data_IF_178358595506
#
_entry.id   IF_178358595506
#
_cell.length_a   1.000
_cell.length_b   1.000
_cell.length_c   1.000
_cell.angle_alpha   90.00
_cell.angle_beta   90.00
_cell.angle_gamma   90.00
#
_symmetry.space_group_name_H-M   'P 1'
#
loop_
_entity.id
_entity.type
_entity.pdbx_description
1 polymer ?
#
# COMPACT_ATOMS: atom_id res chain seq x y z
N UNK A 1 -18.76 11.06 -2.09
CA UNK A 1 -17.88 10.52 -2.63
C UNK A 1 -17.82 9.58 -4.29
N UNK A 2 -16.77 9.11 -4.63
CA UNK A 2 -16.20 8.21 -5.92
C UNK A 2 -15.36 7.45 -5.39
N UNK A 3 -15.26 6.25 -5.98
CA UNK A 3 -14.39 5.13 -5.81
C UNK A 3 -13.31 5.60 -6.44
N UNK A 4 -11.58 5.88 -5.96
CA UNK A 4 -10.76 6.26 -6.40
C UNK A 4 -9.41 5.16 -6.32
N UNK A 5 -9.79 4.36 -5.83
CA UNK A 5 -8.88 2.97 -5.45
C UNK A 5 -10.02 1.66 -5.30
N UNK A 6 -9.38 0.82 -6.06
CA UNK A 6 -10.38 -0.73 -5.44
C UNK A 6 -11.70 -0.79 -6.48
N UNK A 7 -12.93 -1.19 -5.29
CA UNK A 7 -13.84 -1.46 -6.20
C UNK A 7 -14.24 -2.36 -7.26
N UNK A 8 -14.08 -3.27 -6.75
CA UNK A 8 -14.14 -4.80 -7.50
C UNK A 8 -14.53 -5.81 -6.53
N UNK A 9 -14.67 -5.89 -5.58
CA UNK A 9 -15.04 -6.74 -4.13
C UNK A 9 -13.09 -6.76 -4.07
N UNK A 10 -13.74 -7.37 -3.06
CA UNK A 10 -12.22 -8.08 -1.84
C UNK A 10 -11.89 -8.93 -2.69
N UNK A 11 -10.46 -9.17 -3.03
CA UNK A 11 -9.47 -10.16 -3.26
C UNK A 11 -8.15 -9.19 -3.53
N UNK A 12 -7.01 -10.30 -4.40
CA UNK A 12 -5.98 -9.71 -4.80
C UNK A 12 -5.72 -9.47 -5.39
N UNK A 13 -6.87 -9.00 -6.75
CA UNK A 13 -5.82 -8.69 -8.05
C UNK A 13 -5.64 -7.29 -7.97
N UNK A 14 -4.72 -6.06 -9.00
CA UNK A 14 -4.90 -5.48 -8.59
C UNK A 14 -5.70 -4.19 -9.32
N UNK A 15 -7.31 -4.64 -9.12
CA UNK A 15 -8.32 -4.05 -9.27
C UNK A 15 -9.02 -3.94 -8.11
N UNK A 16 -8.37 -4.47 -7.00
CA UNK A 16 -9.03 -4.91 -5.66
C UNK A 16 -8.28 -4.93 -4.53
N UNK A 17 -9.32 -4.65 -3.40
CA UNK A 17 -8.04 -3.97 -1.95
C UNK A 17 -8.88 -5.70 -1.01
N UNK A 18 -8.16 -5.87 0.14
CA UNK A 18 -8.30 -6.77 1.20
C UNK A 18 -8.26 -6.09 2.49
N UNK A 19 -9.07 -5.69 3.20
CA UNK A 19 -9.17 -4.83 4.47
C UNK A 19 -8.19 -3.54 4.68
N UNK A 20 -8.39 -2.74 3.55
CA UNK A 20 -7.40 -2.02 3.60
C UNK A 20 -7.44 -0.73 4.44
N UNK A 21 -6.36 -0.44 5.22
CA UNK A 21 -6.24 0.34 6.74
C UNK A 21 -6.16 1.90 6.30
N UNK A 22 -4.52 1.54 6.31
CA UNK A 22 -4.08 3.44 6.36
C UNK A 22 -3.85 3.69 4.60
N UNK A 23 -3.71 5.30 4.64
CA UNK A 23 -3.54 6.04 3.53
C UNK A 23 -2.86 7.00 3.30
N UNK A 24 -1.77 7.52 2.14
CA UNK A 24 -1.19 8.87 1.73
C UNK A 24 -1.81 8.32 0.65
N UNK A 25 -1.74 10.91 0.30
CA UNK A 25 -1.81 11.06 -0.82
C UNK A 25 -1.09 11.93 -1.38
N UNK A 26 -0.32 11.91 -2.12
CA UNK A 26 1.09 12.87 -2.36
C UNK A 26 0.29 14.32 -3.19
N UNK A 27 1.68 15.03 -3.50
CA UNK A 27 1.20 16.41 -4.14
C UNK A 27 0.55 16.14 -5.41
N UNK A 28 1.23 14.98 -6.12
CA UNK A 28 0.51 14.94 -7.28
C UNK A 28 -0.97 13.85 -7.11
N UNK A 29 -1.53 13.69 -6.34
CA UNK A 29 -2.95 13.21 -6.23
C UNK A 29 -2.46 11.92 -6.62
N UNK A 30 -1.20 11.17 -6.15
CA UNK A 30 -1.17 9.63 -6.43
C UNK A 30 -1.70 9.03 -4.84
N UNK A 31 -2.20 8.75 -4.72
CA UNK A 31 -2.87 7.27 -3.45
C UNK A 31 -2.60 6.40 -3.62
N UNK A 32 -1.99 6.02 -2.06
CA UNK A 32 -0.74 4.73 -1.51
C UNK A 32 -1.79 4.45 -0.36
N UNK A 33 -2.08 2.89 -0.44
CA UNK A 33 -3.15 2.16 0.57
C UNK A 33 -2.22 1.02 1.07
N UNK A 34 -1.98 0.70 2.23
CA UNK A 34 -2.13 -0.50 2.87
C UNK A 34 -3.07 -1.63 2.74
N UNK A 35 -2.77 -2.46 1.78
CA UNK A 35 -3.81 -3.33 1.61
C UNK A 35 -3.47 -4.68 2.22
N UNK A 36 -3.86 -4.34 3.80
CA UNK A 36 -3.85 -5.15 5.30
C UNK A 36 -3.56 -7.07 4.72
N UNK A 37 -4.51 -7.14 4.14
CA UNK A 37 -4.86 -8.67 4.44
C UNK A 37 -4.35 -9.38 3.05
N UNK A 38 -3.48 -8.43 2.45
CA UNK A 38 -2.87 -8.86 1.03
C UNK A 38 -1.58 -8.83 1.26
N UNK A 39 -1.02 -8.14 2.24
CA UNK A 39 0.50 -7.67 2.47
C UNK A 39 1.23 -7.11 2.03
N UNK A 40 0.52 -6.35 1.33
CA UNK A 40 0.99 -5.46 0.40
C UNK A 40 0.59 -3.52 0.37
N UNK A 41 1.81 -3.00 0.18
CA UNK A 41 1.29 -1.25 -0.12
C UNK A 41 0.96 -1.22 -1.64
N UNK A 42 0.03 -0.67 -2.09
CA UNK A 42 -0.66 -0.46 -3.50
C UNK A 42 -0.70 1.10 -3.69
N UNK A 43 -0.34 1.37 -4.73
CA UNK A 43 -0.65 3.06 -5.44
C UNK A 43 -1.42 2.97 -6.87
N UNK A 44 -2.22 4.64 -6.47
CA UNK A 44 -2.98 4.55 -7.22
C UNK A 44 -3.08 6.25 -8.38
N UNK A 45 -2.46 6.34 -9.39
CA UNK A 45 -2.56 8.02 -9.80
C UNK A 45 -3.44 8.54 -10.28
N UNK A 46 -3.99 9.94 -9.99
CA UNK A 46 -5.28 10.67 -10.75
C UNK A 46 -5.48 10.14 -12.25
N UNK A 47 -6.36 10.42 -12.98
CA UNK A 47 -6.83 10.45 -14.44
C UNK A 47 -7.33 9.37 -15.30
N UNK A 48 -6.87 8.03 -14.43
CA UNK A 48 -7.90 7.12 -14.84
C UNK A 48 -7.62 5.84 -14.65
N UNK A 49 -7.16 5.04 -13.60
CA UNK A 49 -6.28 3.70 -13.44
C UNK A 49 -7.54 2.44 -12.60
N UNK A 50 -8.06 1.72 -13.49
CA UNK A 50 -8.99 0.90 -12.80
C UNK A 50 -8.09 -0.11 -11.60
N UNK A 51 -7.11 0.13 -12.07
CA UNK A 51 -5.93 -1.27 -11.62
C UNK A 51 -5.16 -0.62 -10.96
N UNK A 52 -4.57 -0.42 -9.68
CA UNK A 52 -3.12 -0.27 -8.79
C UNK A 52 -1.71 -0.93 -9.39
N UNK A 53 -0.99 -0.43 -8.40
CA UNK A 53 0.15 -1.00 -8.56
C UNK A 53 0.94 -1.47 -6.86
N UNK A 54 1.64 -2.77 -7.52
CA UNK A 54 2.26 -2.81 -5.70
C UNK A 54 3.40 -1.75 -5.85
N UNK A 55 3.95 -1.51 -4.38
CA UNK A 55 4.72 -0.53 -4.45
C UNK A 55 5.96 -1.14 -3.57
N UNK A 56 5.55 -1.85 -3.10
CA UNK A 56 6.67 -2.63 -1.89
C UNK A 56 5.97 -3.72 -0.98
N UNK A 57 5.90 -4.76 -0.46
CA UNK A 57 5.47 -6.38 -0.21
C UNK A 57 4.84 -7.39 -1.25
N UNK A 58 5.70 -7.16 -1.94
CA UNK A 58 6.10 -8.16 -3.54
C UNK A 58 5.96 -9.62 -2.89
N UNK A 59 6.99 -9.74 -1.72
CA UNK A 59 7.46 -11.23 -1.29
C UNK A 59 6.15 -11.65 -0.47
N UNK A 60 5.25 -11.37 -0.23
CA UNK A 60 4.13 -11.59 0.39
C UNK A 60 4.01 -11.88 1.99
N UNK A 61 3.38 -12.32 2.56
CA UNK A 61 3.28 -11.97 4.03
C UNK A 61 4.44 -12.99 4.77
N UNK A 62 5.28 -12.30 5.53
CA UNK A 62 6.70 -12.69 5.92
C UNK A 62 7.34 -11.67 7.01
N UNK A 63 8.35 -11.85 7.57
CA UNK A 63 9.30 -11.13 8.53
C UNK A 63 10.16 -11.05 7.32
N UNK A 64 10.93 -11.61 6.13
CA UNK A 64 11.39 -10.82 5.83
C UNK A 64 11.98 -9.25 5.12
N UNK A 65 12.75 -8.82 3.93
CA UNK A 65 12.71 -8.05 3.45
C UNK A 65 11.50 -8.01 2.04
N UNK A 66 10.94 -7.10 2.35
CA UNK A 66 9.93 -5.91 1.46
C UNK A 66 8.73 -7.39 1.93
N UNK A 67 8.51 -8.17 2.57
CA UNK A 67 7.31 -8.90 3.36
C UNK A 67 6.35 -8.07 4.54
N UNK A 68 5.94 -8.42 4.62
CA UNK A 68 4.60 -7.66 5.80
C UNK A 68 3.89 -8.69 6.26
N UNK A 69 3.68 -8.46 7.20
CA UNK A 69 2.36 -8.89 7.85
C UNK A 69 1.51 -7.79 8.39
N UNK A 70 0.17 -7.88 7.82
CA UNK A 70 -0.52 -6.95 7.89
C UNK A 70 0.02 -5.72 8.13
N UNK A 71 0.20 -4.96 7.40
CA UNK A 71 0.62 -3.61 7.12
C UNK A 71 -0.31 -2.23 7.56
N UNK A 72 -0.65 -1.80 8.28
CA UNK A 72 -1.64 -1.17 8.56
C UNK A 72 -1.64 0.51 8.15
N UNK A 73 -0.05 1.15 8.21
CA UNK A 73 0.05 3.08 8.91
C UNK A 73 1.18 3.25 7.11
N UNK A 74 1.02 4.00 6.56
CA UNK A 74 2.03 4.25 5.57
C UNK A 74 2.30 5.82 6.10
N UNK A 75 3.50 6.10 6.01
CA UNK A 75 4.01 7.66 5.82
C UNK A 75 5.19 8.04 5.06
N UNK A 76 5.52 9.35 4.13
CA UNK A 76 6.52 9.19 3.55
C UNK A 76 7.23 10.80 3.95
N UNK A 77 8.85 10.54 4.37
CA UNK A 77 9.18 11.31 4.40
C UNK A 77 9.95 12.72 3.60
N UNK A 78 10.90 13.82 3.34
CA UNK A 78 11.46 14.56 3.23
C UNK A 78 11.75 14.10 2.00
N UNK A 79 12.58 13.19 1.62
CA UNK A 79 13.27 12.90 0.74
C UNK A 79 12.47 11.15 0.09
N UNK A 80 11.28 11.61 0.11
CA UNK A 80 10.39 10.26 -0.35
C UNK A 80 10.37 8.75 -0.51
N UNK A 81 11.15 8.74 0.86
CA UNK A 81 11.36 7.11 1.19
C UNK A 81 10.08 6.75 2.46
N UNK A 82 9.03 5.73 1.90
CA UNK A 82 8.07 5.31 2.26
C UNK A 82 8.48 4.48 3.82
N UNK A 83 7.94 4.53 4.77
CA UNK A 83 7.72 3.97 5.86
C UNK A 83 6.14 3.25 6.03
N UNK A 84 6.52 2.00 6.08
CA UNK A 84 5.82 1.37 6.35
C UNK A 84 4.90 0.30 7.88
N UNK A 85 3.96 0.59 8.50
CA UNK A 85 3.60 0.16 9.96
C UNK A 85 3.57 -1.34 9.89
N UNK A 86 4.14 -2.16 9.92
CA UNK A 86 4.37 -3.62 9.41
C UNK A 86 3.22 -4.20 11.23
N UNK A 87 2.64 -4.20 11.40
CA UNK A 87 1.77 -4.88 12.88
C UNK A 87 1.32 -5.51 13.02
N UNK A 88 1.56 -6.56 12.42
CA UNK A 88 1.58 -7.80 12.44
C UNK A 88 3.13 -8.49 13.21
N UNK A 89 4.33 -8.03 11.97
CA UNK A 89 5.81 -7.98 12.64
C UNK A 89 6.39 -7.10 13.32
N UNK A 90 5.62 -6.42 14.28
CA UNK A 90 5.84 -5.36 15.05
C UNK A 90 7.02 -4.48 14.90
N UNK A 91 6.93 -3.78 13.57
CA UNK A 91 7.94 -3.23 13.17
C UNK A 91 7.60 -2.24 12.54
N UNK A 92 8.82 -1.32 12.19
CA UNK A 92 8.43 -0.28 10.84
C UNK A 92 9.59 -0.38 9.63
N UNK A 93 9.31 -0.96 8.81
CA UNK A 93 10.11 -0.80 7.17
C UNK A 93 10.50 0.43 6.54
N UNK A 94 11.36 0.82 6.04
CA UNK A 94 11.59 1.89 5.55
C UNK A 94 12.01 1.87 3.97
N UNK A 95 11.33 2.11 3.01
CA UNK A 95 11.97 1.88 1.69
C UNK A 95 12.23 2.97 0.80
N UNK A 96 13.19 2.97 -0.23
CA UNK A 96 13.40 3.74 -0.70
C UNK A 96 12.56 3.68 -2.29
N UNK A 97 11.66 4.39 -2.41
CA UNK A 97 10.67 4.21 -3.57
C UNK A 97 11.04 5.32 -4.74
N UNK A 98 11.43 4.74 -5.91
CA UNK A 98 12.36 5.82 -6.99
C UNK A 98 10.41 6.11 -8.04
#
# INVERSE_FOLDING_TARGET
>A
GFVVAGGQGQGNALTQLYCPNGIFVDTLGTLYVADSNNHRVMRWTQGDKKQGTVVVGENGQGAGANQFDVPVGLSFDRHGNLYVADMGNNRIQRFSIE
#
